data_IF_605896461238
#
_entry.id   IF_605896461238
#
_cell.length_a   1.000
_cell.length_b   1.000
_cell.length_c   1.000
_cell.angle_alpha   90.00
_cell.angle_beta   90.00
_cell.angle_gamma   90.00
#
_symmetry.space_group_name_H-M   'P 1'
#
loop_
_entity.id
_entity.type
_entity.pdbx_description
1 polymer ?
#
# COMPACT_ATOMS: atom_id res chain seq x y z
N UNK A 1 16.40 33.72 -55.37
CA UNK A 1 18.10 34.16 -54.69
C UNK A 1 18.20 34.54 -53.28
N UNK A 2 17.47 33.33 -52.38
CA UNK A 2 17.10 33.61 -50.72
C UNK A 2 18.13 33.45 -49.87
N UNK A 3 18.37 34.88 -48.69
CA UNK A 3 18.76 35.08 -48.13
C UNK A 3 18.45 34.08 -47.01
N UNK A 4 19.75 32.73 -46.92
CA UNK A 4 19.62 31.89 -45.58
C UNK A 4 19.55 32.70 -44.18
N UNK A 5 18.43 32.79 -43.37
CA UNK A 5 18.11 32.80 -42.28
C UNK A 5 19.40 32.05 -41.14
N UNK A 6 20.31 32.28 -40.88
CA UNK A 6 21.26 31.23 -39.69
C UNK A 6 19.84 31.35 -38.74
N UNK A 7 19.43 30.48 -38.29
CA UNK A 7 18.69 30.24 -36.95
C UNK A 7 19.55 29.46 -35.97
N UNK A 8 20.14 30.30 -35.39
CA UNK A 8 20.77 29.85 -34.00
C UNK A 8 19.76 28.72 -33.17
N UNK A 9 20.06 27.45 -33.46
CA UNK A 9 20.17 26.23 -33.16
C UNK A 9 21.42 26.05 -31.95
N UNK A 10 21.76 26.51 -30.57
CA UNK A 10 22.15 26.10 -29.88
C UNK A 10 21.66 26.25 -28.37
N UNK A 11 21.68 25.28 -27.91
CA UNK A 11 21.50 24.65 -26.47
C UNK A 11 19.77 24.85 -26.16
N UNK A 12 19.30 23.61 -26.62
CA UNK A 12 17.96 23.35 -25.83
C UNK A 12 17.69 21.50 -25.65
N UNK A 13 19.09 20.74 -25.78
CA UNK A 13 19.15 19.54 -25.40
C UNK A 13 19.84 19.26 -24.38
N UNK A 14 19.92 20.27 -23.16
CA UNK A 14 20.64 19.66 -22.15
C UNK A 14 19.72 19.19 -20.91
N UNK A 15 19.84 18.23 -20.18
CA UNK A 15 18.96 17.51 -19.77
C UNK A 15 18.15 17.02 -20.03
N UNK A 16 17.58 15.52 -20.95
CA UNK A 16 16.54 14.93 -20.63
C UNK A 16 17.55 13.43 -19.83
N UNK A 17 17.19 13.05 -18.39
CA UNK A 17 18.01 12.43 -17.67
C UNK A 17 17.96 10.77 -18.01
N UNK A 18 16.68 10.39 -19.10
CA UNK A 18 16.98 9.19 -19.97
C UNK A 18 17.56 8.44 -20.71
N UNK A 19 18.47 9.69 -20.84
CA UNK A 19 19.74 9.24 -22.21
C UNK A 19 21.11 8.91 -21.40
N UNK A 20 21.04 8.86 -19.81
CA UNK A 20 22.00 8.58 -19.29
C UNK A 20 22.37 6.89 -18.98
N UNK A 21 21.58 6.41 -19.59
CA UNK A 21 21.65 4.66 -18.68
C UNK A 21 21.99 4.89 -17.32
N UNK A 22 21.87 3.38 -16.90
CA UNK A 22 21.67 3.19 -15.65
C UNK A 22 22.78 3.47 -14.82
N UNK A 23 24.25 3.18 -15.35
CA UNK A 23 25.54 3.98 -14.64
C UNK A 23 25.36 5.78 -14.55
N UNK A 24 25.17 5.94 -15.74
CA UNK A 24 24.83 7.78 -15.99
C UNK A 24 24.15 8.11 -14.59
N UNK A 25 23.18 7.23 -14.07
CA UNK A 25 22.15 7.84 -13.18
C UNK A 25 22.80 7.10 -11.76
N UNK A 26 24.05 6.50 -11.42
CA UNK A 26 24.65 6.62 -10.10
C UNK A 26 24.84 4.96 -10.01
N UNK A 27 24.24 3.91 -10.74
CA UNK A 27 24.13 2.78 -10.39
C UNK A 27 25.21 1.91 -10.76
N UNK A 28 25.93 0.71 -10.29
CA UNK A 28 26.91 0.19 -10.19
C UNK A 28 26.62 -1.55 -10.60
N UNK A 29 27.47 -1.77 -11.16
CA UNK A 29 26.98 -3.18 -11.05
C UNK A 29 27.32 -4.40 -10.14
N UNK A 30 26.51 -5.05 -9.52
CA UNK A 30 26.70 -5.73 -8.48
C UNK A 30 27.10 -7.21 -8.93
N UNK A 31 28.66 -6.74 -8.88
CA UNK A 31 29.12 -8.23 -8.91
C UNK A 31 29.08 -9.33 -7.31
N UNK A 32 28.51 -10.60 -7.66
CA UNK A 32 28.64 -11.31 -6.76
C UNK A 32 29.87 -11.50 -6.09
N UNK A 33 30.06 -11.95 -4.88
CA UNK A 33 31.33 -12.06 -4.44
C UNK A 33 31.37 -13.78 -4.14
N UNK A 34 32.80 -14.43 -4.17
CA UNK A 34 33.29 -15.65 -3.92
C UNK A 34 32.75 -16.00 -2.80
N UNK A 35 31.87 -17.17 -2.63
CA UNK A 35 31.78 -17.68 -1.05
C UNK A 35 32.39 -19.48 -0.88
N UNK A 36 33.46 -19.19 -0.14
CA UNK A 36 34.13 -20.82 0.19
C UNK A 36 32.95 -21.46 0.40
N UNK A 37 32.07 -21.27 1.58
CA UNK A 37 31.25 -22.19 2.28
C UNK A 37 29.94 -22.82 0.97
N UNK A 38 29.75 -21.51 0.49
CA UNK A 38 28.48 -21.71 -0.62
C UNK A 38 29.21 -23.07 -1.44
N UNK A 39 30.26 -22.94 -2.39
CA UNK A 39 31.08 -23.39 -3.09
C UNK A 39 31.46 -25.05 -2.74
N UNK A 40 31.14 -25.05 -1.15
CA UNK A 40 31.61 -26.58 -0.37
C UNK A 40 30.03 -26.94 -0.01
N UNK A 41 29.05 -26.37 0.52
CA UNK A 41 27.66 -26.94 -0.20
C UNK A 41 27.20 -27.32 -1.06
N UNK A 42 27.63 -26.43 -2.32
CA UNK A 42 27.25 -27.06 -3.69
C UNK A 42 27.85 -28.35 -3.98
N UNK A 43 29.17 -28.59 -3.75
CA UNK A 43 30.35 -29.66 -4.34
C UNK A 43 29.58 -30.62 -3.36
N UNK A 44 28.84 -31.13 -2.06
CA UNK A 44 28.48 -31.75 -1.30
C UNK A 44 26.87 -31.77 -2.22
N UNK A 45 26.26 -31.52 -2.11
CA UNK A 45 24.83 -31.70 -3.01
C UNK A 45 24.66 -31.99 -3.84
N UNK A 46 24.98 -30.90 -5.00
CA UNK A 46 24.97 -31.22 -6.12
C UNK A 46 26.29 -31.30 -7.51
N UNK A 47 26.94 -32.23 -6.98
CA UNK A 47 28.59 -32.31 -8.03
C UNK A 47 28.41 -32.79 -9.42
N UNK A 48 27.41 -33.48 -9.45
CA UNK A 48 27.19 -33.61 -11.17
C UNK A 48 26.92 -32.58 -12.07
N UNK A 49 25.95 -31.52 -11.33
CA UNK A 49 25.52 -30.02 -12.19
C UNK A 49 26.91 -29.57 -12.59
N UNK A 50 27.32 -29.09 -10.96
CA UNK A 50 28.50 -28.26 -10.95
C UNK A 50 29.85 -29.22 -12.08
N UNK A 51 30.23 -30.55 -11.91
CA UNK A 51 30.98 -30.58 -12.98
C UNK A 51 30.58 -30.84 -14.68
N UNK A 52 29.24 -30.32 -14.67
CA UNK A 52 28.77 -30.25 -16.45
C UNK A 52 28.99 -28.61 -16.71
N UNK A 53 28.39 -27.62 -15.80
CA UNK A 53 29.13 -26.22 -16.34
C UNK A 53 30.13 -26.09 -16.02
N UNK A 54 31.14 -26.52 -15.24
CA UNK A 54 32.62 -26.77 -15.93
C UNK A 54 33.23 -27.04 -16.50
N UNK A 55 32.60 -28.14 -17.59
CA UNK A 55 33.04 -28.94 -18.46
C UNK A 55 32.57 -27.89 -19.47
N UNK A 56 31.36 -27.11 -19.99
CA UNK A 56 30.87 -26.63 -20.90
C UNK A 56 31.40 -25.36 -21.22
N UNK A 57 31.78 -24.66 -19.80
CA UNK A 57 33.22 -23.03 -19.95
C UNK A 57 34.43 -24.04 -20.69
N UNK A 58 34.71 -24.94 -19.77
CA UNK A 58 35.80 -25.35 -20.48
C UNK A 58 36.09 -25.79 -21.94
N UNK A 59 35.00 -26.38 -22.53
CA UNK A 59 34.47 -26.42 -24.20
C UNK A 59 34.34 -25.43 -24.82
N UNK A 60 33.92 -24.14 -24.23
CA UNK A 60 33.88 -23.26 -24.76
C UNK A 60 34.94 -22.29 -25.29
N UNK A 61 36.02 -22.42 -23.81
CA UNK A 61 37.19 -21.77 -23.85
C UNK A 61 38.03 -22.22 -24.56
N UNK A 62 38.15 -23.76 -24.55
CA UNK A 62 38.97 -24.93 -25.55
C UNK A 62 38.61 -24.20 -26.98
N UNK A 63 37.14 -24.28 -27.36
CA UNK A 63 36.91 -23.58 -28.37
C UNK A 63 37.44 -22.45 -29.28
N UNK A 64 37.30 -21.55 -28.47
CA UNK A 64 37.74 -20.37 -28.37
C UNK A 64 39.41 -19.73 -28.87
N UNK A 65 39.95 -21.10 -28.17
CA UNK A 65 41.43 -20.85 -28.25
C UNK A 65 41.60 -21.68 -29.06
N UNK A 66 41.13 -22.64 -29.86
CA UNK A 66 41.63 -23.89 -30.52
C UNK A 66 41.31 -23.40 -32.47
N UNK A 67 41.26 -22.30 -32.42
CA UNK A 67 40.84 -21.74 -33.33
C UNK A 67 41.58 -21.30 -34.55
N UNK A 68 42.58 -22.17 -35.29
CA UNK A 68 43.67 -22.58 -36.28
C UNK A 68 43.19 -21.59 -37.63
N UNK A 69 41.90 -20.90 -37.59
CA UNK A 69 41.89 -19.70 -39.04
C UNK A 69 42.31 -18.64 -38.57
N UNK A 70 42.28 -18.11 -37.42
CA UNK A 70 42.85 -16.82 -37.00
C UNK A 70 43.95 -17.00 -36.26
N UNK A 71 44.58 -15.05 -36.13
CA UNK A 71 45.71 -15.27 -35.43
C UNK A 71 45.81 -15.45 -33.96
N UNK A 72 46.73 -16.28 -33.18
CA UNK A 72 46.84 -16.88 -31.32
C UNK A 72 45.94 -15.06 -30.86
N UNK A 73 46.69 -14.12 -30.78
CA UNK A 73 45.74 -13.10 -30.54
C UNK A 73 44.57 -13.16 -30.18
N UNK A 74 43.95 -13.11 -31.51
CA UNK A 74 42.51 -12.94 -31.87
C UNK A 74 41.64 -13.91 -31.29
N UNK A 75 42.19 -15.27 -31.26
CA UNK A 75 41.74 -15.65 -30.21
C UNK A 75 41.33 -15.75 -28.70
N UNK A 76 42.59 -15.30 -28.64
CA UNK A 76 42.58 -14.91 -26.83
C UNK A 76 41.25 -13.65 -26.93
N UNK A 77 41.43 -12.68 -27.48
CA UNK A 77 40.34 -11.85 -27.71
C UNK A 77 39.25 -12.22 -27.55
N UNK A 78 38.59 -13.72 -28.36
CA UNK A 78 37.03 -14.50 -28.63
C UNK A 78 36.94 -14.99 -27.71
N UNK A 79 37.96 -15.37 -26.16
CA UNK A 79 37.53 -15.58 -25.51
C UNK A 79 36.71 -14.31 -24.40
N UNK A 80 36.63 -13.65 -24.63
CA UNK A 80 35.85 -12.23 -24.25
C UNK A 80 34.82 -11.84 -24.67
N UNK A 81 34.44 -12.95 -26.47
CA UNK A 81 33.20 -12.91 -27.12
C UNK A 81 31.89 -12.83 -26.10
N UNK A 82 30.49 -12.07 -26.88
CA UNK A 82 29.35 -12.85 -25.71
C UNK A 82 28.92 -14.01 -25.76
N UNK A 83 29.08 -14.43 -26.69
CA UNK A 83 29.28 -16.27 -26.34
C UNK A 83 29.56 -16.94 -25.54
N UNK A 84 31.25 -16.51 -25.10
CA UNK A 84 31.96 -17.23 -24.23
C UNK A 84 31.96 -16.43 -22.43
N UNK A 85 31.13 -14.97 -23.29
CA UNK A 85 30.78 -14.36 -21.48
C UNK A 85 29.79 -15.05 -21.35
N UNK A 86 28.52 -15.14 -21.67
CA UNK A 86 27.82 -15.38 -21.70
C UNK A 86 27.46 -16.71 -20.28
N UNK A 87 28.06 -17.56 -21.05
CA UNK A 87 28.51 -19.25 -20.73
C UNK A 87 29.42 -18.80 -19.41
N UNK A 88 30.25 -17.82 -19.05
CA UNK A 88 30.77 -17.87 -17.84
C UNK A 88 30.43 -17.08 -16.97
N UNK A 89 29.40 -15.98 -17.11
CA UNK A 89 28.42 -15.48 -16.42
C UNK A 89 27.32 -16.70 -15.92
N UNK A 90 26.71 -17.11 -16.43
CA UNK A 90 26.05 -18.58 -16.15
C UNK A 90 27.06 -18.88 -15.09
N UNK A 91 27.89 -19.99 -15.28
CA UNK A 91 28.22 -20.22 -14.46
C UNK A 91 28.63 -19.12 -12.88
N UNK A 92 29.38 -18.46 -13.36
CA UNK A 92 29.82 -17.55 -11.79
C UNK A 92 28.94 -17.43 -11.36
N UNK A 93 26.96 -17.26 -11.73
CA UNK A 93 25.73 -17.21 -11.29
C UNK A 93 25.12 -18.45 -10.67
N UNK A 94 26.17 -19.41 -11.05
CA UNK A 94 25.18 -20.74 -10.41
C UNK A 94 26.37 -21.06 -9.19
N UNK A 95 28.10 -20.64 -9.00
CA UNK A 95 28.56 -20.91 -7.54
C UNK A 95 28.95 -19.63 -6.89
N UNK A 96 28.21 -18.71 -7.09
CA UNK A 96 27.69 -18.08 -6.17
C UNK A 96 26.47 -17.71 -5.74
N UNK A 97 26.33 -16.90 -4.43
CA UNK A 97 25.13 -16.95 -3.85
C UNK A 97 24.36 -15.96 -4.47
N UNK A 98 23.02 -16.56 -4.36
CA UNK A 98 22.09 -15.32 -4.90
C UNK A 98 21.84 -13.80 -4.34
N UNK A 99 21.51 -13.09 -4.40
CA UNK A 99 21.83 -11.75 -4.07
C UNK A 99 20.21 -11.97 -2.65
N UNK A 100 20.34 -11.24 -1.31
CA UNK A 100 19.51 -11.38 -0.62
C UNK A 100 17.45 -10.99 -1.40
N UNK A 101 16.64 -11.73 -1.04
CA UNK A 101 15.43 -11.41 -2.53
C UNK A 101 14.64 -11.48 -1.18
N UNK A 102 13.49 -10.68 -1.23
CA UNK A 102 12.22 -11.14 -0.19
C UNK A 102 11.58 -12.21 -0.64
N UNK A 103 10.81 -13.20 0.53
CA UNK A 103 10.77 -14.03 0.67
C UNK A 103 8.88 -13.81 0.83
N UNK A 104 8.78 -13.67 -0.54
CA UNK A 104 6.38 -13.57 -0.24
C UNK A 104 6.06 -14.85 0.63
N UNK A 105 6.51 -16.25 0.78
CA UNK A 105 5.62 -17.27 1.40
C UNK A 105 5.12 -16.68 2.62
N UNK A 106 5.61 -15.98 3.57
CA UNK A 106 5.54 -16.03 5.04
C UNK A 106 5.34 -14.36 5.06
N UNK A 107 4.95 -13.34 4.41
CA UNK A 107 4.93 -11.86 4.93
C UNK A 107 3.67 -11.76 4.16
N UNK A 108 3.40 -10.26 4.95
CA UNK A 108 2.33 -9.54 4.49
C UNK A 108 3.05 -8.34 3.49
N UNK A 109 2.01 -8.63 2.73
CA UNK A 109 2.17 -7.62 1.00
C UNK A 109 1.60 -6.50 1.08
N UNK A 110 1.69 -5.02 0.98
CA UNK A 110 0.85 -3.94 0.75
C UNK A 110 1.50 -3.68 -0.25
N UNK A 111 0.81 -3.27 -1.49
CA UNK A 111 0.89 -3.04 -2.69
C UNK A 111 0.28 -1.98 -3.09
N UNK A 112 0.62 -0.84 -4.14
CA UNK A 112 -0.12 0.34 -4.85
C UNK A 112 0.53 0.38 -6.32
N UNK A 113 -0.13 0.53 -7.34
CA UNK A 113 0.07 1.18 -8.31
C UNK A 113 0.12 3.01 -8.51
N UNK A 114 1.27 3.74 -8.90
CA UNK A 114 1.65 5.18 -8.76
C UNK A 114 1.49 5.71 -10.03
N UNK A 115 1.21 6.87 -10.05
CA UNK A 115 0.59 7.52 -9.18
C UNK A 115 -1.54 7.04 -9.87
N UNK A 116 -1.93 7.33 -8.48
CA UNK A 116 -2.98 6.45 -8.45
C UNK A 116 -4.11 7.60 -9.00
N UNK A 117 -4.46 7.52 -10.51
CA UNK A 117 -5.14 8.58 -11.50
C UNK A 117 -6.61 8.31 -11.47
N UNK A 118 -7.24 9.56 -10.97
CA UNK A 118 -8.86 9.41 -10.73
C UNK A 118 -9.28 9.31 -12.13
N UNK A 119 -9.84 7.93 -12.46
CA UNK A 119 -10.82 7.83 -13.37
C UNK A 119 -12.33 8.21 -13.42
N UNK A 120 -12.31 10.11 -14.02
CA UNK A 120 -13.59 10.51 -14.02
C UNK A 120 -14.83 9.85 -15.27
N UNK A 121 -15.70 9.04 -14.12
CA UNK A 121 -16.98 8.42 -14.31
C UNK A 121 -18.22 9.21 -13.44
N UNK A 122 -19.15 9.41 -14.45
CA UNK A 122 -20.44 10.66 -13.91
C UNK A 122 -21.39 9.85 -12.76
N UNK A 123 -21.09 8.49 -12.67
CA UNK A 123 -22.30 7.76 -12.46
C UNK A 123 -21.69 6.80 -11.03
N UNK A 124 -20.44 7.24 -10.74
CA UNK A 124 -19.93 6.32 -8.91
C UNK A 124 -18.76 7.12 -8.39
N UNK A 125 -19.29 7.44 -6.85
CA UNK A 125 -18.00 7.28 -6.03
C UNK A 125 -17.07 6.51 -6.00
N UNK A 126 -16.22 7.07 -6.55
CA UNK A 126 -14.61 6.49 -6.61
C UNK A 126 -14.11 6.18 -5.30
N UNK A 127 -14.92 5.46 -4.45
CA UNK A 127 -14.56 5.23 -3.03
C UNK A 127 -12.94 4.43 -3.09
N UNK A 128 -13.30 3.35 -4.55
CA UNK A 128 -11.88 2.34 -4.49
C UNK A 128 -10.72 3.64 -5.04
N UNK A 129 -10.61 4.65 -5.41
CA UNK A 129 -9.56 5.54 -5.42
C UNK A 129 -9.55 6.19 -4.39
N UNK A 130 -10.18 6.41 -3.51
CA UNK A 130 -9.84 7.26 -2.03
C UNK A 130 -9.37 5.87 -1.20
N UNK A 131 -9.52 4.95 -1.56
CA UNK A 131 -9.07 3.81 -0.53
C UNK A 131 -7.37 3.40 -1.60
N UNK A 132 -7.66 3.22 -2.34
CA UNK A 132 -6.26 3.30 -3.62
C UNK A 132 -5.08 4.55 -3.18
N UNK A 133 -5.43 5.78 -3.09
CA UNK A 133 -5.18 7.02 -2.42
C UNK A 133 -4.46 6.98 -1.16
N UNK A 134 -5.01 6.32 -0.53
CA UNK A 134 -5.04 6.26 1.25
C UNK A 134 -3.53 5.20 1.63
N UNK A 135 -4.23 4.10 0.66
CA UNK A 135 -2.91 3.06 0.35
C UNK A 135 -1.45 3.42 0.06
N UNK A 136 -2.10 4.48 -1.21
CA UNK A 136 -0.73 5.11 -1.74
C UNK A 136 0.26 5.98 -0.56
N UNK A 137 -0.83 7.20 0.35
CA UNK A 137 -0.05 8.01 1.26
C UNK A 137 0.04 7.19 2.37
N UNK A 138 0.04 5.84 2.90
CA UNK A 138 0.40 4.70 3.88
C UNK A 138 1.35 4.42 3.45
N UNK A 139 1.85 3.77 2.09
CA UNK A 139 3.17 3.31 1.80
C UNK A 139 4.23 4.69 2.18
N UNK A 140 4.05 5.65 1.39
CA UNK A 140 5.09 7.02 1.60
C UNK A 140 4.85 6.97 2.62
N UNK A 141 4.17 7.27 3.75
CA UNK A 141 4.85 7.64 5.02
C UNK A 141 5.49 6.45 5.79
N UNK A 142 4.99 5.27 5.42
CA UNK A 142 6.16 3.79 6.35
C UNK A 142 7.27 4.10 5.78
N UNK A 143 7.59 4.12 4.13
CA UNK A 143 8.71 4.64 3.55
C UNK A 143 9.55 5.53 4.22
N UNK A 144 9.11 6.83 4.22
CA UNK A 144 9.70 7.87 5.31
C UNK A 144 9.62 7.30 6.88
N UNK A 145 9.02 6.99 7.20
CA UNK A 145 8.73 6.10 8.67
C UNK A 145 10.33 5.16 8.93
N UNK A 146 10.77 4.22 7.87
CA UNK A 146 11.90 3.31 7.22
C UNK A 146 13.23 4.08 7.24
N UNK A 147 13.17 4.95 6.26
CA UNK A 147 14.33 6.07 6.20
C UNK A 147 14.95 5.63 5.41
N UNK A 148 16.31 5.62 5.32
CA UNK A 148 17.67 4.92 4.01
C UNK A 148 17.13 4.11 4.48
N UNK A 149 17.09 2.82 3.39
CA UNK A 149 17.36 1.34 3.05
C UNK A 149 19.03 1.27 3.55
N UNK A 150 19.48 -0.14 3.80
CA UNK A 150 20.58 -0.40 4.19
C UNK A 150 20.98 -1.26 2.75
N UNK A 151 20.51 -1.15 1.89
CA UNK A 151 20.75 -1.93 0.26
C UNK A 151 19.48 -1.61 -0.72
N UNK A 152 20.45 -1.09 -1.52
CA UNK A 152 19.62 -1.05 -2.87
C UNK A 152 19.92 -1.48 -3.72
N UNK A 153 19.05 -2.86 -4.96
CA UNK A 153 19.81 -3.02 -6.06
C UNK A 153 18.87 -3.03 -6.69
N UNK A 154 18.73 -3.44 -7.87
CA UNK A 154 17.71 -3.62 -8.91
C UNK A 154 18.14 -4.81 -10.06
N UNK A 155 17.64 -5.71 -10.74
CA UNK A 155 17.37 -6.57 -11.90
C UNK A 155 17.02 -5.97 -12.96
N UNK A 156 17.70 -6.30 -14.05
CA UNK A 156 17.14 -5.51 -15.25
C UNK A 156 17.94 -6.72 -16.47
N UNK A 157 17.06 -7.29 -17.13
CA UNK A 157 17.52 -8.02 -18.15
C UNK A 157 18.51 -8.95 -17.61
N UNK A 158 18.31 -9.72 -16.16
CA UNK A 158 19.36 -10.50 -15.70
C UNK A 158 20.74 -10.16 -15.49
N UNK A 159 20.88 -8.79 -15.32
CA UNK A 159 21.95 -8.09 -15.07
C UNK A 159 21.15 -7.42 -13.42
N UNK A 160 22.08 -7.53 -12.45
CA UNK A 160 22.41 -6.55 -11.08
C UNK A 160 22.92 -5.35 -10.86
N UNK A 161 22.39 -4.76 -10.35
CA UNK A 161 22.71 -3.33 -10.24
C UNK A 161 22.67 -3.10 -8.66
N UNK A 162 23.60 -2.07 -7.47
CA UNK A 162 23.77 -1.61 -6.78
C UNK A 162 23.24 -0.27 -6.93
N UNK A 163 22.57 0.36 -5.99
CA UNK A 163 22.75 1.54 -6.08
C UNK A 163 23.62 2.48 -4.72
N UNK A 164 24.78 2.71 -4.37
CA UNK A 164 25.55 3.43 -3.03
C UNK A 164 24.74 4.58 -2.76
N UNK A 165 23.84 3.93 -1.89
CA UNK A 165 23.24 4.73 -0.36
C UNK A 165 23.58 5.94 0.29
N UNK A 166 24.22 6.62 -0.50
CA UNK A 166 25.14 7.47 0.51
C UNK A 166 24.82 8.70 -0.79
N UNK A 167 24.35 8.40 -2.08
CA UNK A 167 24.09 9.24 -2.95
C UNK A 167 22.20 9.01 -3.12
N UNK A 168 21.78 8.18 -2.38
CA UNK A 168 20.14 7.87 -2.16
C UNK A 168 19.59 9.32 -1.44
N UNK A 169 18.57 9.92 -2.49
CA UNK A 169 18.03 10.76 -2.14
C UNK A 169 16.21 11.10 -1.57
N UNK A 170 15.51 10.47 -2.86
CA UNK A 170 14.12 10.00 -2.99
C UNK A 170 13.76 9.12 -3.63
N UNK A 171 13.05 8.66 -3.67
CA UNK A 171 12.37 7.16 -4.07
C UNK A 171 11.63 7.79 -5.74
N UNK A 172 11.00 8.70 -6.10
CA UNK A 172 10.88 9.05 -6.59
C UNK A 172 11.96 10.08 -8.11
N UNK A 173 12.72 10.44 -7.51
CA UNK A 173 14.30 10.50 -8.23
C UNK A 173 14.98 9.53 -9.20
N UNK A 174 14.72 8.30 -7.99
CA UNK A 174 16.05 7.14 -8.36
C UNK A 174 14.67 7.24 -9.79
N UNK A 175 16.27 6.81 -10.44
CA UNK A 175 16.20 6.11 -12.22
C UNK A 175 15.72 4.74 -12.06
N UNK A 176 14.35 4.07 -12.34
CA UNK A 176 14.09 2.64 -12.67
C UNK A 176 13.96 1.96 -14.17
N UNK A 177 14.79 0.78 -14.30
CA UNK A 177 14.15 0.02 -14.79
C UNK A 177 13.98 -1.35 -14.45
N UNK A 178 12.94 -2.13 -15.30
CA UNK A 178 12.44 -3.00 -14.64
C UNK A 178 12.24 -3.59 -13.22
N UNK A 179 13.04 -3.99 -12.07
CA UNK A 179 12.11 -4.00 -10.52
C UNK A 179 13.80 -3.59 -9.95
N UNK A 180 13.29 -2.86 -8.87
CA UNK A 180 14.45 -2.78 -8.25
C UNK A 180 13.75 -3.10 -6.46
N UNK A 181 14.89 -3.59 -5.76
CA UNK A 181 14.46 -3.57 -4.39
C UNK A 181 15.33 -3.35 -3.70
N UNK A 182 14.70 -2.74 -2.59
CA UNK A 182 15.86 -2.65 -1.08
C UNK A 182 15.30 -2.93 0.08
N UNK A 183 16.49 -2.73 0.64
CA UNK A 183 16.14 -3.91 2.46
C UNK A 183 15.98 -2.71 3.90
N UNK A 184 15.67 -2.99 4.27
CA UNK A 184 15.79 -2.64 6.16
C UNK A 184 16.04 -3.60 6.98
N UNK A 185 17.24 -4.22 7.46
CA UNK A 185 17.94 -5.31 8.38
C UNK A 185 16.69 -4.74 9.70
N UNK A 186 16.56 -3.45 9.80
CA UNK A 186 15.82 -3.49 11.43
C UNK A 186 14.67 -3.77 11.42
N UNK A 187 14.07 -3.75 10.67
CA UNK A 187 12.44 -3.80 10.61
C UNK A 187 12.19 -5.05 9.28
N UNK A 188 13.15 -5.81 8.82
CA UNK A 188 13.08 -6.69 8.09
C UNK A 188 12.04 -7.09 7.00
N UNK A 189 11.73 -5.31 6.52
CA UNK A 189 11.13 -4.91 5.37
C UNK A 189 11.96 -4.50 4.22
N UNK A 190 11.06 -5.37 3.08
CA UNK A 190 11.65 -5.22 1.48
C UNK A 190 10.76 -4.06 1.42
N UNK A 191 11.33 -3.39 0.06
CA UNK A 191 10.59 -2.69 -1.10
C UNK A 191 10.65 -3.14 -2.22
N UNK A 192 9.65 -3.22 -2.89
CA UNK A 192 9.68 -3.86 -4.37
C UNK A 192 9.14 -2.66 -5.18
N UNK A 193 10.05 -2.33 -6.48
CA UNK A 193 9.33 -1.46 -7.06
C UNK A 193 9.51 -1.90 -8.07
N UNK A 194 8.39 -2.01 -8.96
CA UNK A 194 8.02 -2.77 -10.58
C UNK A 194 8.01 -1.44 -11.34
N UNK A 195 8.96 -1.24 -12.39
CA UNK A 195 8.65 0.02 -13.08
C UNK A 195 7.93 -0.27 -15.05
N UNK A 196 6.75 0.19 -15.29
CA UNK A 196 5.74 -0.04 -16.72
C UNK A 196 5.90 1.22 -17.33
N UNK A 197 6.11 0.72 -18.57
CA UNK A 197 5.88 1.64 -19.74
C UNK A 197 5.04 2.71 -19.32
N UNK A 198 5.03 4.31 -19.90
CA UNK A 198 4.82 5.66 -19.02
C UNK A 198 4.67 6.35 -17.72
N UNK A 199 5.76 5.45 -17.06
CA UNK A 199 5.96 6.37 -15.87
C UNK A 199 5.28 6.04 -14.78
N UNK A 200 4.41 4.62 -14.91
CA UNK A 200 3.41 4.16 -13.94
C UNK A 200 4.46 3.12 -12.94
N UNK A 201 4.58 3.40 -11.54
CA UNK A 201 5.17 2.57 -10.36
C UNK A 201 4.63 1.96 -9.72
N UNK A 202 4.86 0.35 -9.47
CA UNK A 202 3.93 -0.30 -8.51
C UNK A 202 5.02 -0.62 -7.11
N UNK A 203 4.38 -0.40 -6.34
CA UNK A 203 5.47 -0.40 -5.28
C UNK A 203 4.92 -0.93 -4.29
N UNK A 204 5.72 -1.57 -3.70
CA UNK A 204 5.19 -3.44 -3.07
C UNK A 204 6.28 -3.12 -1.62
N UNK A 205 5.25 -2.82 -0.30
CA UNK A 205 6.18 -3.31 0.79
C UNK A 205 6.08 -5.08 1.09
N UNK A 206 6.89 -5.16 1.63
CA UNK A 206 6.85 -6.72 1.84
C UNK A 206 7.90 -6.97 3.29
N UNK A 207 7.37 -7.71 4.76
CA UNK A 207 6.82 -7.92 5.86
C UNK A 207 6.81 -8.83 6.64
N UNK A 208 7.97 -9.18 7.30
CA UNK A 208 6.90 -10.55 8.70
C UNK A 208 5.84 -9.84 9.16
N UNK A 209 5.97 -8.69 9.71
CA UNK A 209 4.85 -7.93 10.34
C UNK A 209 4.47 -6.84 10.08
N UNK A 210 3.57 -6.07 9.08
CA UNK A 210 3.40 -5.33 8.63
C UNK A 210 2.71 -3.97 9.18
N UNK A 211 1.81 -4.40 10.14
CA UNK A 211 1.15 -3.98 11.17
C UNK A 211 1.54 -2.75 12.13
N UNK A 212 2.45 -2.88 12.73
CA UNK A 212 3.18 -1.65 13.35
C UNK A 212 3.53 -0.67 12.54
N UNK A 213 3.81 -0.78 11.56
CA UNK A 213 4.80 0.52 10.33
C UNK A 213 3.49 0.91 9.74
N UNK A 214 1.78 0.72 9.79
CA UNK A 214 0.77 0.98 9.30
C UNK A 214 0.25 1.46 10.10
N UNK A 215 -0.19 1.30 11.51
CA UNK A 215 -0.79 1.44 12.17
C UNK A 215 0.22 3.00 12.86
N UNK A 216 1.41 3.21 12.73
CA UNK A 216 2.00 4.51 13.10
C UNK A 216 1.74 5.34 11.42
N UNK A 217 2.02 4.93 10.64
CA UNK A 217 1.57 6.07 9.34
C UNK A 217 0.45 5.84 9.46
N UNK A 218 -0.74 5.43 9.93
CA UNK A 218 -2.31 6.27 10.10
C UNK A 218 -2.39 6.32 10.90
N UNK A 219 -1.76 6.83 12.02
CA UNK A 219 -2.04 7.68 12.91
C UNK A 219 -2.27 9.11 12.62
N UNK A 220 -3.80 9.47 13.34
CA UNK A 220 -4.64 10.76 13.14
C UNK A 220 -4.97 11.07 11.26
N UNK A 221 -5.33 9.89 10.63
CA UNK A 221 -5.99 10.04 9.65
C UNK A 221 -7.17 9.68 9.55
N UNK A 222 -7.52 10.22 8.53
CA UNK A 222 -9.29 10.42 8.23
C UNK A 222 -9.55 10.51 6.72
N UNK A 223 -10.12 9.99 6.73
CA UNK A 223 -10.99 9.53 4.91
C UNK A 223 -12.31 10.48 4.89
N UNK A 224 -12.56 11.45 4.66
CA UNK A 224 -14.17 11.73 4.21
C UNK A 224 -14.27 11.72 3.05
N UNK A 225 -15.70 11.00 2.63
CA UNK A 225 -16.34 10.98 1.32
C UNK A 225 -18.36 11.74 1.32
N UNK A 226 -18.09 12.33 0.53
CA UNK A 226 -19.25 12.91 0.47
C UNK A 226 -19.58 13.77 -1.07
N UNK A 227 -20.46 12.67 -1.49
CA UNK A 227 -21.10 12.59 -2.82
C UNK A 227 -19.89 12.75 -4.04
N UNK A 228 -19.51 14.02 -4.20
CA UNK A 228 -18.15 13.61 -5.38
C UNK A 228 -17.07 14.24 -4.66
N UNK A 229 -17.13 14.62 -3.62
CA UNK A 229 -15.42 14.75 -2.54
C UNK A 229 -15.27 13.82 -1.72
N UNK A 230 -14.62 13.54 -2.39
CA UNK A 230 -13.32 12.57 -1.66
C UNK A 230 -12.00 13.08 -0.89
N UNK A 231 -11.88 13.44 0.33
CA UNK A 231 -10.92 13.59 1.30
C UNK A 231 -9.64 12.75 1.91
N UNK A 232 -8.60 13.17 1.91
CA UNK A 232 -7.82 12.11 3.20
C UNK A 232 -6.74 13.10 3.54
N UNK A 233 -7.24 13.33 5.50
CA UNK A 233 -6.65 14.49 5.81
C UNK A 233 -6.57 13.73 7.55
N UNK A 234 -6.72 14.91 8.45
CA UNK A 234 -6.63 14.80 9.90
C UNK A 234 -8.30 14.69 10.44
N UNK A 235 -8.52 14.24 11.34
CA UNK A 235 -9.58 14.32 11.91
C UNK A 235 -9.77 15.94 12.84
N UNK A 236 -11.02 16.79 12.23
CA UNK A 236 -10.90 17.67 12.82
C UNK A 236 -12.06 18.00 13.85
N UNK A 237 -12.25 18.47 15.07
CA UNK A 237 -13.30 18.15 15.59
C UNK A 237 -12.85 19.97 16.44
N UNK A 238 -14.09 20.62 16.04
CA UNK A 238 -14.81 22.05 16.33
C UNK A 238 -15.07 22.34 18.15
N UNK A 239 -15.14 20.72 18.21
CA UNK A 239 -16.09 21.01 20.13
C UNK A 239 -15.64 19.99 20.91
N UNK A 240 -14.48 20.24 21.92
CA UNK A 240 -13.93 19.07 23.20
C UNK A 240 -15.26 18.20 23.59
N UNK A 241 -14.62 17.51 24.29
CA UNK A 241 -15.83 16.27 24.50
C UNK A 241 -16.07 16.91 25.73
N UNK A 242 -15.52 17.78 26.53
CA UNK A 242 -15.68 18.56 28.16
C UNK A 242 -17.17 19.68 27.78
N UNK A 243 -17.17 19.91 26.58
CA UNK A 243 -18.33 20.91 26.08
C UNK A 243 -19.44 20.65 26.08
N UNK A 244 -19.74 19.24 26.16
CA UNK A 244 -20.88 18.49 25.73
C UNK A 244 -21.25 18.62 27.33
N UNK A 245 -22.87 18.51 27.37
CA UNK A 245 -23.79 18.14 28.49
C UNK A 245 -23.07 16.95 29.16
N UNK A 246 -23.43 17.18 30.95
CA UNK A 246 -23.29 15.58 31.40
C UNK A 246 -23.63 14.71 31.37
N UNK A 247 -24.88 14.30 30.66
CA UNK A 247 -25.41 13.34 30.85
C UNK A 247 -24.91 12.45 29.16
N UNK A 248 -24.67 13.49 27.91
CA UNK A 248 -23.52 13.16 27.18
C UNK A 248 -22.03 12.80 27.27
N UNK A 249 -21.59 13.16 28.49
CA UNK A 249 -20.20 13.29 28.64
C UNK A 249 -20.73 11.79 29.48
N UNK A 250 -21.51 11.33 30.64
CA UNK A 250 -21.62 9.92 30.88
C UNK A 250 -21.97 9.01 29.81
N UNK A 251 -22.73 9.10 28.80
CA UNK A 251 -22.69 8.66 27.48
C UNK A 251 -21.15 8.07 27.11
N UNK A 252 -20.47 9.05 26.48
CA UNK A 252 -19.30 8.75 26.29
C UNK A 252 -18.31 7.91 27.31
N UNK A 253 -18.25 8.13 28.37
CA UNK A 253 -17.73 7.40 29.32
C UNK A 253 -18.38 5.75 28.92
N UNK A 254 -19.09 5.41 28.62
CA UNK A 254 -20.06 4.19 28.59
C UNK A 254 -19.42 3.70 27.12
N UNK A 255 -19.19 4.79 26.30
CA UNK A 255 -18.68 4.16 24.82
C UNK A 255 -17.42 3.71 24.79
N UNK A 256 -16.58 5.43 25.65
CA UNK A 256 -15.32 4.33 25.79
C UNK A 256 -14.56 3.02 26.46
N UNK A 257 -15.56 3.21 27.16
CA UNK A 257 -15.13 1.76 28.37
C UNK A 257 -15.80 0.11 26.75
N UNK A 258 -16.89 0.62 26.88
CA UNK A 258 -17.57 -0.54 25.35
C UNK A 258 -16.43 -1.03 24.06
N UNK A 259 -15.93 0.34 23.99
CA UNK A 259 -14.05 0.28 22.64
C UNK A 259 -13.57 -0.81 23.37
N UNK A 260 -13.08 -0.21 24.74
CA UNK A 260 -12.32 -1.36 25.57
C UNK A 260 -12.58 -3.11 25.29
N UNK A 261 -13.27 -3.03 25.53
CA UNK A 261 -13.76 -4.38 26.39
C UNK A 261 -14.29 -5.29 24.48
N UNK A 262 -14.76 -4.22 23.24
CA UNK A 262 -15.61 -5.18 22.28
C UNK A 262 -14.58 -4.84 21.33
N UNK A 263 -14.26 -5.80 20.06
CA UNK A 263 -13.21 -6.00 18.98
C UNK A 263 -14.96 -5.10 17.60
N UNK A 264 -15.83 -5.09 18.02
CA UNK A 264 -17.11 -4.34 17.27
C UNK A 264 -17.74 -3.71 17.86
N UNK A 265 -18.07 -2.49 17.82
CA UNK A 265 -19.14 -1.78 18.46
C UNK A 265 -19.83 -0.91 17.37
N UNK A 266 -20.97 -0.82 17.74
CA UNK A 266 -22.23 -0.10 16.98
C UNK A 266 -22.96 0.69 17.61
N UNK A 267 -22.36 2.01 18.01
CA UNK A 267 -22.99 3.33 18.60
C UNK A 267 -24.39 4.53 17.83
N UNK A 268 -25.35 4.33 18.44
CA UNK A 268 -26.42 5.11 17.25
C UNK A 268 -26.75 6.49 18.01
N UNK A 269 -26.94 7.44 18.03
CA UNK A 269 -27.16 8.58 18.11
C UNK A 269 -28.39 9.33 17.46
N UNK A 270 -29.42 9.48 17.90
CA UNK A 270 -30.42 10.07 17.70
C UNK A 270 -30.81 11.41 17.96
N UNK A 271 -31.46 12.09 17.48
CA UNK A 271 -32.17 13.75 17.97
C UNK A 271 -32.89 14.65 16.97
N UNK A 272 -33.19 15.97 17.41
CA UNK A 272 -33.79 16.69 16.60
C UNK A 272 -32.30 17.21 16.09
N UNK A 273 -32.58 17.71 14.59
CA UNK A 273 -31.42 18.78 13.94
C UNK A 273 -30.56 19.58 14.83
N UNK A 274 -29.68 20.19 15.05
CA UNK A 274 -29.33 21.21 15.56
C UNK A 274 -29.25 20.64 16.86
N UNK A 275 -29.16 19.45 17.58
CA UNK A 275 -28.57 18.47 18.92
C UNK A 275 -27.27 18.20 19.16
N UNK A 276 -26.37 19.04 18.27
CA UNK A 276 -25.12 18.51 18.10
C UNK A 276 -24.22 17.19 17.65
N UNK A 277 -24.91 16.14 17.46
CA UNK A 277 -25.08 14.83 17.21
C UNK A 277 -23.17 14.49 16.54
N UNK A 278 -23.52 15.26 15.18
CA UNK A 278 -22.23 15.41 14.34
C UNK A 278 -21.04 15.45 14.98
N UNK A 279 -21.18 16.81 15.80
CA UNK A 279 -19.98 17.50 16.44
C UNK A 279 -19.79 16.85 17.30
N UNK A 280 -20.50 15.60 18.06
CA UNK A 280 -19.79 14.79 19.61
C UNK A 280 -18.79 13.27 18.42
N UNK A 281 -19.77 12.98 17.47
CA UNK A 281 -19.32 11.96 17.02
C UNK A 281 -17.79 12.47 16.33
N UNK A 282 -17.58 13.56 16.00
CA UNK A 282 -16.15 14.18 15.28
C UNK A 282 -15.34 14.27 16.75
N UNK A 283 -15.62 14.82 18.40
CA UNK A 283 -14.83 15.10 19.63
C UNK A 283 -15.08 13.80 20.15
N UNK A 284 -15.63 12.56 19.99
CA UNK A 284 -15.30 11.36 20.16
C UNK A 284 -14.12 10.65 19.01
N UNK A 285 -14.01 10.84 18.33
CA UNK A 285 -13.17 10.52 16.93
C UNK A 285 -11.74 10.95 17.21
N UNK A 286 -11.72 12.01 17.38
CA UNK A 286 -10.35 13.05 17.76
C UNK A 286 -10.08 12.91 18.96
N UNK A 287 -10.89 12.50 20.53
CA UNK A 287 -9.85 12.79 21.37
C UNK A 287 -9.88 11.10 21.90
N UNK A 288 -10.87 10.26 21.16
CA UNK A 288 -10.75 8.75 22.11
C UNK A 288 -10.34 8.02 20.97
N UNK A 289 -10.61 7.86 19.57
CA UNK A 289 -10.38 6.90 18.64
C UNK A 289 -9.32 7.00 18.39
N UNK A 290 -8.51 8.87 17.70
CA UNK A 290 -7.55 8.79 17.16
C UNK A 290 -6.24 8.32 17.95
N UNK A 291 -6.33 8.66 19.54
CA UNK A 291 -5.51 8.37 20.27
C UNK A 291 -4.90 6.62 20.45
N UNK A 292 -6.40 5.85 20.42
CA UNK A 292 -6.58 4.56 20.35
C UNK A 292 -6.02 4.13 18.98
N UNK A 293 -5.69 4.45 18.54
CA UNK A 293 -4.99 4.34 16.65
C UNK A 293 -6.30 4.07 15.52
N UNK A 294 -7.27 4.52 16.14
CA UNK A 294 -8.52 4.35 14.70
C UNK A 294 -7.86 5.44 13.74
N UNK A 295 -8.43 4.91 12.47
CA UNK A 295 -8.37 5.57 10.98
C UNK A 295 -9.89 5.63 10.84
N UNK A 296 -10.76 6.63 11.14
CA UNK A 296 -11.58 7.39 10.25
C UNK A 296 -12.18 7.85 9.16
N UNK A 297 -13.62 6.96 9.49
CA UNK A 297 -14.13 6.79 7.49
C UNK A 297 -15.30 7.68 7.46
N UNK A 298 -15.28 8.90 7.51
CA UNK A 298 -16.54 9.69 7.64
C UNK A 298 -17.19 9.55 5.92
N UNK A 299 -18.27 8.56 6.00
CA UNK A 299 -19.09 7.95 4.66
C UNK A 299 -20.69 9.12 4.84
N UNK A 300 -21.31 9.18 3.65
CA UNK A 300 -22.57 9.29 3.29
C UNK A 300 -23.33 8.12 2.93
N UNK A 301 -24.29 8.29 2.85
CA UNK A 301 -25.29 6.92 2.11
C UNK A 301 -24.73 6.07 1.20
N UNK A 302 -24.63 6.83 -0.03
CA UNK A 302 -23.68 6.37 -0.92
C UNK A 302 -22.20 5.45 -0.81
N UNK A 303 -21.76 6.28 -0.25
CA UNK A 303 -20.45 5.66 0.10
C UNK A 303 -20.72 4.22 0.88
N UNK A 304 -21.22 4.53 1.83
CA UNK A 304 -21.71 3.30 2.73
C UNK A 304 -21.92 1.88 1.98
N UNK A 305 -22.68 2.03 0.99
CA UNK A 305 -22.88 0.84 -0.38
C UNK A 305 -21.60 -0.05 -0.58
N UNK A 306 -20.45 0.87 -1.18
CA UNK A 306 -19.54 0.41 -1.66
C UNK A 306 -18.37 0.42 -0.73
N UNK A 307 -18.37 0.66 0.36
CA UNK A 307 -17.25 0.91 1.15
C UNK A 307 -16.73 -0.93 1.51
N UNK A 308 -15.91 -1.10 1.52
CA UNK A 308 -15.34 -2.49 1.93
C UNK A 308 -13.67 -2.08 2.90
N UNK A 309 -14.30 -2.26 3.68
CA UNK A 309 -12.50 -1.82 4.59
C UNK A 309 -11.31 -2.29 4.55
N UNK A 310 -10.15 -1.37 4.14
CA UNK A 310 -8.78 -2.29 4.33
C UNK A 310 -8.26 -3.12 4.87
N UNK A 311 -8.25 -4.18 3.88
CA UNK A 311 -7.42 -5.25 5.12
C UNK A 311 -6.18 -5.03 6.38
N UNK A 312 -5.42 -3.99 5.44
CA UNK A 312 -4.44 -3.74 5.90
C UNK A 312 -4.45 -3.03 7.15
N UNK A 313 -5.35 -2.55 7.43
CA UNK A 313 -5.76 -1.46 8.47
C UNK A 313 -6.47 -2.31 10.23
N UNK A 314 -5.59 -2.18 11.40
CA UNK A 314 -6.10 -2.98 12.35
C UNK A 314 -7.55 -2.49 12.95
N UNK A 315 -7.39 -1.02 12.88
CA UNK A 315 -8.43 -0.29 13.85
C UNK A 315 -8.77 0.71 13.00
N UNK A 316 -10.52 0.56 13.09
CA UNK A 316 -11.63 1.17 12.11
C UNK A 316 -12.92 1.91 12.60
N UNK A 317 -12.81 3.00 12.00
CA UNK A 317 -13.87 3.60 12.96
C UNK A 317 -15.07 4.50 11.32
N UNK A 318 -15.87 3.69 11.43
CA UNK A 318 -17.11 4.21 10.64
C UNK A 318 -17.99 5.44 10.93
N UNK A 319 -18.08 6.68 10.79
CA UNK A 319 -18.94 7.26 10.53
C UNK A 319 -20.08 7.66 10.18
N UNK A 320 -21.09 7.44 10.48
CA UNK A 320 -22.55 7.67 9.28
C UNK A 320 -23.24 8.41 9.49
N UNK A 321 -23.28 9.23 8.63
CA UNK A 321 -24.21 10.60 9.10
C UNK A 321 -25.56 10.48 8.78
N UNK A 322 -26.27 10.83 9.47
CA UNK A 322 -28.13 11.09 8.60
C UNK A 322 -28.33 9.41 8.28
N UNK A 323 -28.37 8.49 9.22
CA UNK A 323 -28.61 6.87 8.46
C UNK A 323 -29.91 6.61 8.45
N UNK A 324 -30.39 7.75 9.11
CA UNK A 324 -32.06 7.88 8.56
C UNK A 324 -32.70 7.74 7.14
N UNK A 325 -31.24 8.53 6.30
CA UNK A 325 -31.65 8.08 4.65
C UNK A 325 -31.34 7.23 4.20
N UNK A 326 -30.44 6.01 4.87
CA UNK A 326 -30.06 4.80 4.32
C UNK A 326 -31.52 4.19 4.50
N UNK A 327 -32.70 3.96 5.59
CA UNK A 327 -33.96 3.16 5.17
C UNK A 327 -34.90 3.35 4.46
N UNK A 328 -35.23 5.16 3.93
CA UNK A 328 -35.83 5.54 3.38
C UNK A 328 -35.78 4.99 1.56
N UNK A 329 -34.42 4.44 1.10
CA UNK A 329 -34.39 4.06 -0.07
C UNK A 329 -35.21 2.65 -0.39
N UNK A 330 -34.99 1.93 0.77
CA UNK A 330 -35.78 0.72 0.91
C UNK A 330 -37.80 0.83 0.91
N UNK A 331 -37.85 1.52 1.20
CA UNK A 331 -39.50 1.98 1.43
C UNK A 331 -39.93 2.08 -0.43
N UNK A 332 -38.70 3.17 -1.14
CA UNK A 332 -39.45 3.16 -2.53
C UNK A 332 -38.79 2.07 -3.89
N UNK A 333 -37.58 1.37 -3.48
CA UNK A 333 -37.12 0.48 -4.47
C UNK A 333 -37.13 -1.20 -4.21
N UNK A 334 -38.39 -1.13 -3.78
CA UNK A 334 -39.01 -2.72 -3.02
C UNK A 334 -39.12 -3.69 -4.25
N UNK A 335 -38.12 -3.58 -4.98
CA UNK A 335 -38.24 -4.61 -6.40
C UNK A 335 -36.59 -4.96 -7.02
N UNK A 336 -35.27 -4.45 -6.83
CA UNK A 336 -34.51 -3.90 -7.76
C UNK A 336 -32.63 -4.53 -6.97
N UNK A 337 -32.68 -4.45 -5.60
CA UNK A 337 -31.77 -3.87 -4.65
C UNK A 337 -31.67 -4.37 -3.27
N UNK A 338 -31.60 -5.95 -3.48
CA UNK A 338 -31.57 -6.54 -2.16
C UNK A 338 -29.84 -6.63 -1.89
N UNK A 339 -29.10 -6.39 -2.49
CA UNK A 339 -27.96 -6.49 -2.27
C UNK A 339 -27.39 -5.47 -1.35
N UNK A 340 -27.83 -4.54 -1.45
CA UNK A 340 -27.31 -2.86 -1.17
C UNK A 340 -27.49 -2.84 0.97
N UNK A 341 -28.90 -3.39 1.03
CA UNK A 341 -28.81 -3.71 2.71
C UNK A 341 -28.61 -4.59 3.10
N UNK A 342 -28.09 -5.72 2.13
CA UNK A 342 -26.60 -6.72 2.83
C UNK A 342 -25.91 -6.45 3.22
N UNK A 343 -25.01 -5.49 2.25
CA UNK A 343 -23.65 -5.25 2.74
C UNK A 343 -23.23 -4.18 3.75
N UNK A 344 -24.48 -3.46 4.20
CA UNK A 344 -24.46 -2.64 5.41
C UNK A 344 -24.78 -3.33 6.40
N UNK A 345 -25.93 -4.34 6.00
CA UNK A 345 -26.11 -5.42 7.47
C UNK A 345 -24.86 -6.10 7.74
N UNK A 346 -24.65 -6.99 6.61
CA UNK A 346 -22.77 -7.47 6.59
C UNK A 346 -21.76 -6.77 7.27
N UNK A 347 -21.62 -5.42 6.85
CA UNK A 347 -20.61 -4.39 7.88
C UNK A 347 -20.86 -3.88 9.66
N UNK A 348 -22.47 -4.05 9.38
CA UNK A 348 -22.80 -4.18 10.77
C UNK A 348 -22.56 -5.13 11.84
N UNK A 349 -22.36 -6.60 11.09
CA UNK A 349 -23.05 -8.42 11.72
C UNK A 349 -21.49 -8.58 11.78
N UNK A 350 -20.55 -8.15 11.32
CA UNK A 350 -19.03 -8.36 11.02
C UNK A 350 -18.85 -9.43 10.71
N UNK A 351 -19.55 -9.85 9.83
CA UNK A 351 -19.46 -11.12 8.36
C UNK A 351 -18.46 -10.53 7.79
N UNK A 352 -18.54 -9.47 7.15
CA UNK A 352 -17.78 -9.15 5.59
C UNK A 352 -16.27 -9.43 6.06
N UNK A 353 -16.09 -8.73 7.42
CA UNK A 353 -14.88 -8.87 8.22
C UNK A 353 -13.90 -10.16 8.72
N UNK A 354 -14.15 -10.99 8.69
CA UNK A 354 -14.00 -12.28 8.87
C UNK A 354 -13.36 -13.08 7.73
N UNK A 355 -14.14 -12.75 6.94
CA UNK A 355 -13.84 -13.75 5.83
C UNK A 355 -12.74 -12.52 4.72
N UNK A 356 -12.54 -11.45 4.88
CA UNK A 356 -11.44 -11.11 3.72
C UNK A 356 -10.29 -11.49 4.17
N UNK A 357 -10.05 -12.93 3.80
CA UNK A 357 -8.94 -13.44 3.10
C UNK A 357 -8.47 -12.26 2.04
N UNK A 358 -7.55 -11.55 2.22
CA UNK A 358 -7.06 -10.96 0.74
C UNK A 358 -6.08 -11.40 0.10
N UNK A 359 -5.92 -11.29 -0.94
CA UNK A 359 -5.08 -12.29 -1.98
C UNK A 359 -3.69 -11.71 -1.24
N UNK A 360 -3.69 -10.70 -1.06
CA UNK A 360 -1.77 -10.08 -0.62
C UNK A 360 -1.38 -10.41 0.81
N UNK A 361 -2.74 -11.56 1.62
CA UNK A 361 -1.67 -12.28 2.33
C UNK A 361 -1.42 -11.76 4.10
N UNK A 362 -2.47 -10.44 4.15
CA UNK A 362 -2.65 -10.41 5.22
C UNK A 362 -3.58 -10.68 6.63
N UNK A 363 -3.18 -10.95 7.39
CA UNK A 363 -4.34 -11.53 8.64
C UNK A 363 -4.31 -10.97 9.57
N UNK A 364 -5.11 -10.19 9.66
CA UNK A 364 -5.43 -8.66 10.98
C UNK A 364 -6.60 -9.10 11.80
N UNK A 365 -6.91 -9.58 12.74
CA UNK A 365 -7.81 -9.06 13.38
C UNK A 365 -8.17 -7.64 13.59
N UNK A 366 -9.26 -6.92 12.78
CA UNK A 366 -9.85 -5.65 12.50
C UNK A 366 -10.44 -5.68 14.12
N UNK A 367 -10.33 -3.87 14.91
CA UNK A 367 -11.54 -3.60 15.12
C UNK A 367 -12.48 -2.88 14.65
N UNK A 368 -13.66 -2.85 14.65
CA UNK A 368 -14.42 -2.00 13.84
C UNK A 368 -14.93 -1.15 15.37
N UNK A 369 -15.37 0.06 15.22
CA UNK A 369 -16.19 1.48 15.88
C UNK A 369 -16.84 1.47 14.69
N UNK A 370 -18.57 1.49 14.70
CA UNK A 370 -19.74 2.32 13.86
C UNK A 370 -20.16 3.19 14.71
N UNK A 371 -19.73 4.18 14.31
CA UNK A 371 -20.54 5.48 15.00
C UNK A 371 -21.85 5.92 14.06
N UNK A 372 -23.07 6.18 14.16
CA UNK A 372 -24.33 6.32 13.05
C UNK A 372 -25.12 7.68 13.70
N UNK A 373 -25.25 8.25 13.07
CA UNK A 373 -26.41 9.66 13.54
C UNK A 373 -27.51 9.75 12.89
N UNK A 374 -28.71 10.35 13.54
CA UNK A 374 -29.94 9.98 12.84
C UNK A 374 -30.74 10.45 13.22
N UNK A 375 -32.06 11.59 12.66
CA UNK A 375 -32.52 12.54 13.05
C UNK A 375 -34.04 12.01 14.11
N UNK A 376 -34.65 10.76 13.33
CA UNK A 376 -36.05 10.51 13.59
C UNK A 376 -35.49 8.66 13.22
N UNK A 377 -35.59 8.23 15.08
CA UNK A 377 -35.53 6.47 14.83
C UNK A 377 -36.63 5.50 14.18
N UNK A 378 -37.84 6.13 14.22
CA UNK A 378 -39.01 5.41 13.18
C UNK A 378 -38.49 5.39 12.54
N UNK A 379 -37.73 5.69 11.20
CA UNK A 379 -37.52 5.96 9.97
C UNK A 379 -36.33 4.87 9.87
N UNK A 380 -36.10 4.68 10.73
CA UNK A 380 -34.93 3.32 10.76
C UNK A 380 -35.63 2.50 10.30
N UNK A 381 -34.25 1.33 9.53
CA UNK A 381 -35.23 -0.17 9.38
C UNK A 381 -35.32 -1.08 10.82
N UNK A 382 -35.95 -1.77 10.95
CA UNK A 382 -35.93 -2.30 12.84
C UNK A 382 -35.34 -3.39 12.08
N UNK A 383 -34.62 -3.86 10.90
CA UNK A 383 -33.52 -4.98 10.85
C UNK A 383 -32.33 -4.16 11.39
N UNK A 384 -31.93 -3.18 11.25
CA UNK A 384 -31.14 -2.37 11.81
C UNK A 384 -30.55 -2.16 13.78
N UNK A 385 -31.68 -1.62 14.37
CA UNK A 385 -31.78 -1.98 15.42
C UNK A 385 -31.98 -3.42 16.22
N UNK A 386 -31.81 -4.40 15.71
CA UNK A 386 -31.36 -5.74 16.60
C UNK A 386 -30.32 -5.62 17.05
N UNK A 387 -30.36 -6.45 18.42
CA UNK A 387 -29.44 -6.72 19.24
C UNK A 387 -28.27 -7.95 18.74
N UNK A 388 -26.96 -7.04 18.85
CA UNK A 388 -25.92 -7.75 17.78
C UNK A 388 -25.43 -6.62 16.83
N UNK A 389 -26.16 -5.38 15.89
CA UNK A 389 -26.12 -4.98 15.04
C UNK A 389 -25.89 -2.75 15.65
N UNK A 390 -26.36 -3.34 16.86
CA UNK A 390 -26.35 -1.49 17.61
C UNK A 390 -26.79 -2.13 18.85
N UNK A 391 -25.33 -1.86 19.99
CA UNK A 391 -25.08 -2.19 21.02
C UNK A 391 -25.38 -1.04 21.84
N UNK A 392 -25.22 0.29 21.60
CA UNK A 392 -26.04 1.52 22.71
C UNK A 392 -26.13 2.81 21.69
N UNK A 393 -27.64 3.08 22.20
CA UNK A 393 -28.32 4.03 22.01
C UNK A 393 -28.35 5.19 22.65
N UNK A 394 -28.09 6.20 22.26
CA UNK A 394 -28.54 7.32 23.20
C UNK A 394 -29.13 7.96 22.16
N UNK A 395 -30.25 8.94 23.09
CA UNK A 395 -31.18 10.45 22.44
C UNK A 395 -30.87 11.82 23.15
N UNK A 396 -30.59 12.38 21.97
CA UNK A 396 -30.00 13.67 22.10
C UNK A 396 -31.01 14.82 22.58
N UNK A 397 -31.46 15.31 23.53
CA UNK A 397 -32.77 16.13 23.90
C UNK A 397 -32.89 17.56 23.76
N UNK A 398 -31.35 17.96 23.70
CA UNK A 398 -31.41 19.43 23.85
C UNK A 398 -30.09 19.57 22.80
N UNK A 399 -30.46 21.36 22.43
CA UNK A 399 -30.08 21.82 21.27
C UNK A 399 -28.74 22.25 21.71
N UNK A 400 -27.71 21.73 20.95
CA UNK A 400 -26.47 22.05 21.37
C UNK A 400 -25.91 23.46 20.02
N UNK A 401 -25.69 24.77 20.73
CA UNK A 401 -25.57 26.08 20.50
C UNK A 401 -27.17 26.24 19.68
#
# INVERSE_FOLDING_TARGET
MGTEYFDSKENSQQNNPQNKGLLGAGWRPLNRDFDWEYLWHLLSKDPWELSQKTLDIASDIADALGRHQFAWWANILNVFSENTRYEFDEFWDYITPQPPAPDYRYQDVLSVETPVIRTITRDTIAIEYVLNRLQEITIFKILDLLGKPDIITQSFMERNFYYPIERFISWQSLETLGTVYAYWSKYSCWLQIESYDKGRRYYSLIAKDIAPLVRKSTYNMAVMVSGYQCRIGQVQSQFPIDTFPQNIQNFTDTVQQAILEQNQLAVLVSGKPGTGKTAWTQALAKEVLVPLGYVIFILDHDAVENFVPPAYLEQICIIINEADNLAQDRSLQAAQTNNKTEHILSLLDGTLYQSVVDESGIYLKQKLVVLMTCNTKERLDPAILRKGRVDLMYEFTYCFV
#
